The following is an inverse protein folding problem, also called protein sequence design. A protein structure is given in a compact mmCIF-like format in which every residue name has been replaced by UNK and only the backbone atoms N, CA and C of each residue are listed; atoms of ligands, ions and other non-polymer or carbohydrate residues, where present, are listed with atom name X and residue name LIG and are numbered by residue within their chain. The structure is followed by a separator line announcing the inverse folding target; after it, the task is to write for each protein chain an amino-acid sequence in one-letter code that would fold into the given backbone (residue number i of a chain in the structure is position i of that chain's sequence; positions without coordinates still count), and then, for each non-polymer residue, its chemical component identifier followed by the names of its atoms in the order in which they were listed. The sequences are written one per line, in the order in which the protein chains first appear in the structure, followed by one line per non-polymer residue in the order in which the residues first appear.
data_IF_992384914066
#
_entry.id   IF_992384914066
#
_cell.length_a   1.000
_cell.length_b   1.000
_cell.length_c   1.000
_cell.angle_alpha   90.00
_cell.angle_beta   90.00
_cell.angle_gamma   90.00
#
_symmetry.space_group_name_H-M   'P 1'
#
loop_
_entity.id
_entity.type
_entity.pdbx_description
1 polymer ?
#
# COMPACT_ATOMS: atom_id res chain seq x y z
N UNK A 1 -24.85 -12.18 13.69
CA UNK A 1 -22.70 -11.63 13.59
C UNK A 1 -22.17 -12.47 14.67
N UNK A 2 -21.38 -12.98 14.58
CA UNK A 2 -20.62 -14.32 15.14
C UNK A 2 -20.00 -13.64 16.78
N UNK A 3 -20.49 -14.76 17.53
CA UNK A 3 -19.38 -14.23 18.94
C UNK A 3 -18.51 -14.03 19.32
N UNK A 4 -17.63 -14.48 18.21
CA UNK A 4 -16.20 -14.11 17.78
C UNK A 4 -16.26 -12.46 17.61
N UNK A 5 -16.80 -11.61 17.15
CA UNK A 5 -16.54 -10.23 17.00
C UNK A 5 -17.09 -9.54 17.93
N UNK A 6 -17.70 -9.69 19.30
CA UNK A 6 -18.05 -9.35 19.94
C UNK A 6 -17.00 -9.43 20.98
N UNK A 7 -16.26 -10.70 21.45
CA UNK A 7 -14.79 -10.95 21.96
C UNK A 7 -13.73 -9.85 21.17
N UNK A 8 -13.65 -10.10 20.33
CA UNK A 8 -12.47 -9.07 19.79
C UNK A 8 -12.48 -7.56 19.69
N UNK A 9 -14.10 -6.91 19.78
CA UNK A 9 -14.43 -5.76 20.09
C UNK A 9 -13.87 -5.31 21.73
N UNK A 10 -14.33 -5.88 22.78
CA UNK A 10 -14.29 -6.49 24.14
C UNK A 10 -12.73 -5.87 24.06
N UNK A 11 -11.75 -6.90 23.74
CA UNK A 11 -10.79 -6.78 23.76
C UNK A 11 -9.81 -5.75 23.30
N UNK A 12 -10.36 -5.14 22.28
CA UNK A 12 -10.09 -3.95 21.51
C UNK A 12 -10.04 -2.56 22.39
N UNK A 13 -11.10 -2.54 22.79
CA UNK A 13 -11.68 -1.71 23.86
C UNK A 13 -10.65 -2.06 25.30
N UNK A 14 -10.42 -2.57 25.58
CA UNK A 14 -9.82 -2.48 26.82
C UNK A 14 -8.45 -2.72 27.02
N UNK A 15 -7.94 -2.06 25.59
CA UNK A 15 -6.68 -2.23 25.12
C UNK A 15 -6.21 -0.63 25.18
N UNK A 16 -5.23 0.08 25.84
CA UNK A 16 -4.59 1.16 25.50
C UNK A 16 -4.15 1.41 23.94
N UNK A 17 -4.84 1.99 23.16
CA UNK A 17 -4.52 2.01 21.47
C UNK A 17 -3.20 2.89 21.39
N UNK A 18 -2.99 3.88 22.51
CA UNK A 18 -2.01 5.17 22.03
C UNK A 18 -1.08 4.95 22.63
N UNK A 19 -0.39 3.71 23.16
CA UNK A 19 0.63 4.02 24.67
C UNK A 19 1.79 3.61 23.35
N UNK A 20 3.21 4.59 24.27
CA UNK A 20 3.95 4.62 23.50
C UNK A 20 5.17 3.50 22.75
N UNK A 21 4.76 2.08 23.03
CA UNK A 21 4.73 0.84 22.20
C UNK A 21 3.95 0.72 21.44
N UNK A 22 2.83 1.41 21.18
CA UNK A 22 1.95 1.28 19.94
C UNK A 22 2.17 1.91 18.95
N UNK A 23 3.21 3.47 19.63
CA UNK A 23 3.58 4.54 18.19
C UNK A 23 4.95 3.91 17.45
N UNK A 24 5.67 3.10 18.44
CA UNK A 24 6.91 2.58 17.85
C UNK A 24 6.70 1.65 17.14
N UNK A 25 6.06 0.67 17.50
CA UNK A 25 5.57 -0.37 16.65
C UNK A 25 4.78 -0.03 15.52
N UNK A 26 5.00 1.20 15.07
CA UNK A 26 4.24 1.81 13.84
C UNK A 26 5.31 2.81 12.85
N UNK A 27 6.50 3.05 13.97
CA UNK A 27 7.41 3.54 13.52
C UNK A 27 7.24 5.30 13.46
N UNK A 28 6.42 5.76 14.41
CA UNK A 28 5.91 7.04 14.46
C UNK A 28 6.39 7.57 15.65
N UNK A 29 6.13 8.36 16.20
CA UNK A 29 6.52 9.60 17.37
C UNK A 29 5.39 9.73 18.35
N UNK A 30 5.62 9.15 19.71
CA UNK A 30 4.13 9.05 20.61
C UNK A 30 4.17 10.86 20.73
N UNK A 31 2.53 11.35 20.16
CA UNK A 31 1.83 12.06 20.95
C UNK A 31 2.09 12.22 22.53
N UNK A 32 1.80 13.08 22.97
CA UNK A 32 1.88 13.81 24.74
C UNK A 32 0.53 12.71 25.40
N UNK A 33 0.68 12.47 26.40
CA UNK A 33 0.06 11.58 27.20
C UNK A 33 -1.49 12.27 27.25
N UNK A 34 -1.65 13.43 27.06
CA UNK A 34 -2.96 14.10 27.46
C UNK A 34 -3.82 13.76 26.23
N UNK A 35 -3.56 13.92 24.87
CA UNK A 35 -3.70 13.74 23.87
C UNK A 35 -4.12 12.41 23.45
N UNK A 36 -3.00 11.47 24.12
CA UNK A 36 -2.98 10.12 23.79
C UNK A 36 -4.21 9.33 24.36
N UNK A 37 -3.92 9.96 25.90
CA UNK A 37 -5.61 9.63 26.48
C UNK A 37 -7.22 9.96 25.86
N UNK A 38 -6.83 10.96 25.28
CA UNK A 38 -7.79 11.64 24.73
C UNK A 38 -8.60 11.11 23.58
N UNK A 39 -7.45 10.66 22.54
CA UNK A 39 -7.74 9.92 20.99
C UNK A 39 -8.21 8.15 21.58
N UNK A 40 -7.45 7.89 22.96
CA UNK A 40 -8.22 6.17 23.48
C UNK A 40 -9.72 6.31 23.74
N UNK A 41 -9.98 7.59 24.38
CA UNK A 41 -11.29 7.75 24.78
C UNK A 41 -12.16 7.59 23.91
N UNK A 42 -11.92 8.29 22.80
CA UNK A 42 -12.70 8.48 21.94
C UNK A 42 -13.11 6.97 21.42
N UNK A 43 -11.86 6.53 20.77
CA UNK A 43 -12.02 5.49 20.33
C UNK A 43 -12.92 4.05 21.21
N UNK A 44 -12.76 4.84 22.66
CA UNK A 44 -13.61 3.36 23.63
C UNK A 44 -15.09 3.41 23.45
N UNK A 45 -15.22 5.01 23.16
CA UNK A 45 -17.07 5.32 23.39
C UNK A 45 -17.13 5.03 22.00
N UNK A 46 -16.76 5.34 20.56
CA UNK A 46 -16.70 4.15 19.51
C UNK A 46 -17.02 3.09 19.14
N UNK A 47 -16.17 2.05 20.46
CA UNK A 47 -15.83 1.14 20.91
C UNK A 47 -17.48 0.42 21.16
N UNK A 48 -17.53 0.70 22.79
CA UNK A 48 -18.99 0.61 23.14
C UNK A 48 -20.10 0.93 22.42
N UNK A 49 -20.29 1.74 21.87
CA UNK A 49 -21.83 1.72 20.92
C UNK A 49 -21.33 0.87 20.12
N UNK A 50 -20.65 0.29 19.34
CA UNK A 50 -20.58 -0.80 18.29
C UNK A 50 -21.01 -2.51 19.19
N UNK A 51 -20.44 -2.55 20.16
CA UNK A 51 -20.56 -3.37 21.21
C UNK A 51 -22.14 -3.82 21.30
N UNK A 52 -22.73 -2.70 21.75
CA UNK A 52 -24.02 -2.56 21.75
C UNK A 52 -24.84 -2.79 20.71
N UNK A 53 -24.42 -1.94 19.66
CA UNK A 53 -25.16 -2.85 18.30
C UNK A 53 -24.84 -3.89 17.42
N UNK A 54 -23.64 -4.44 17.77
CA UNK A 54 -23.48 -6.02 17.32
C UNK A 54 -24.21 -6.76 18.41
N UNK A 55 -24.97 -6.56 19.11
CA UNK A 55 -25.34 -7.62 20.97
C UNK A 55 -26.64 -7.52 20.38
N UNK A 56 -27.24 -6.28 19.56
CA UNK A 56 -28.71 -6.54 18.94
C UNK A 56 -28.54 -6.89 17.95
N UNK A 57 -27.98 -7.15 17.05
CA UNK A 57 -28.38 -7.68 15.80
C UNK A 57 -27.88 -6.86 14.68
N UNK A 58 -27.46 -5.32 14.80
CA UNK A 58 -27.65 -4.72 13.70
C UNK A 58 -26.75 -4.73 12.39
N UNK A 59 -27.16 -4.26 11.21
CA UNK A 59 -26.43 -4.35 9.72
C UNK A 59 -25.19 -3.96 10.04
N UNK A 60 -24.54 -4.06 8.82
CA UNK A 60 -23.57 -3.54 8.63
C UNK A 60 -23.19 -2.18 8.31
N UNK A 61 -24.83 -1.49 7.68
CA UNK A 61 -24.54 -0.10 7.12
C UNK A 61 -24.81 0.86 8.55
N UNK A 62 -25.31 0.52 9.76
CA UNK A 62 -25.73 0.69 11.06
C UNK A 62 -24.04 0.81 11.45
N UNK A 63 -23.39 -0.19 11.43
CA UNK A 63 -22.23 -0.44 12.51
C UNK A 63 -21.52 0.71 11.57
N UNK A 64 -20.99 0.76 10.04
CA UNK A 64 -20.76 1.65 9.33
C UNK A 64 -20.78 3.01 10.00
N UNK A 65 -22.48 3.68 10.01
CA UNK A 65 -22.83 4.55 10.50
C UNK A 65 -22.12 5.32 11.67
N UNK A 66 -21.87 3.87 12.62
CA UNK A 66 -21.24 4.22 13.66
C UNK A 66 -19.97 4.83 13.65
N UNK A 67 -18.95 3.90 12.75
CA UNK A 67 -17.68 4.32 12.70
C UNK A 67 -17.28 5.82 11.90
N UNK A 68 -18.19 6.09 11.29
CA UNK A 68 -18.44 7.87 10.32
C UNK A 68 -18.41 8.34 11.67
N UNK A 69 -19.37 8.68 12.70
CA UNK A 69 -20.00 9.02 13.74
C UNK A 69 -18.66 9.41 14.70
N UNK A 70 -17.80 8.30 14.73
CA UNK A 70 -16.47 8.10 15.82
C UNK A 70 -15.61 8.87 15.07
N UNK A 71 -15.60 8.18 13.66
CA UNK A 71 -13.82 9.23 12.94
C UNK A 71 -14.68 11.06 12.93
N UNK A 72 -15.88 10.90 12.92
CA UNK A 72 -15.93 12.60 13.02
C UNK A 72 -15.87 13.32 14.13
N UNK A 73 -15.64 12.19 15.12
CA UNK A 73 -15.64 12.99 16.93
C UNK A 73 -14.11 13.68 16.94
N UNK A 74 -13.30 13.38 15.79
CA UNK A 74 -11.73 13.63 15.63
C UNK A 74 -11.85 14.73 14.64
N UNK A 75 -11.70 15.88 15.26
CA UNK A 75 -11.50 16.82 13.80
C UNK A 75 -9.89 16.55 13.34
N UNK A 76 -9.70 16.88 11.95
CA UNK A 76 -8.42 16.36 11.38
C UNK A 76 -7.65 17.94 11.55
N UNK A 77 -7.87 18.53 12.34
CA UNK A 77 -7.04 20.22 12.23
C UNK A 77 -6.35 20.04 13.54
N UNK A 78 -6.88 19.47 14.27
CA UNK A 78 -6.56 18.91 15.77
C UNK A 78 -5.30 18.37 16.13
N UNK A 79 -4.82 17.48 15.07
CA UNK A 79 -3.85 16.81 14.37
C UNK A 79 -2.84 16.81 13.77
N UNK A 80 -1.71 16.56 13.85
CA UNK A 80 -0.23 16.66 12.81
C UNK A 80 -0.93 15.02 12.02
N UNK A 81 0.54 14.70 11.47
CA UNK A 81 0.23 14.13 10.45
C UNK A 81 0.60 12.42 10.85
N UNK A 82 1.43 12.34 12.16
CA UNK A 82 1.39 10.68 12.36
C UNK A 82 0.43 10.45 13.59
N UNK A 83 -0.46 11.56 14.01
CA UNK A 83 -1.45 11.49 15.13
C UNK A 83 -2.73 11.05 14.01
N UNK A 84 -2.71 11.62 13.03
CA UNK A 84 -3.71 11.31 11.68
C UNK A 84 -3.58 10.15 10.62
N UNK A 85 -2.31 9.40 11.30
CA UNK A 85 -2.18 8.11 10.53
C UNK A 85 -2.50 7.43 11.50
N UNK A 86 -2.26 7.30 12.90
CA UNK A 86 -2.71 6.64 13.60
C UNK A 86 -3.86 6.22 13.99
N UNK A 87 -4.85 7.52 14.20
CA UNK A 87 -6.28 7.37 14.44
C UNK A 87 -7.16 6.69 12.73
N UNK A 88 -6.40 6.80 11.63
CA UNK A 88 -6.52 6.30 10.08
C UNK A 88 -6.57 4.83 10.74
N UNK A 89 -5.51 4.49 10.75
CA UNK A 89 -4.80 3.00 10.85
C UNK A 89 -5.38 2.14 11.90
N UNK A 90 -5.90 2.84 13.05
CA UNK A 90 -6.94 2.43 14.29
C UNK A 90 -8.39 2.26 14.21
N UNK A 91 -8.71 3.18 13.50
CA UNK A 91 -10.31 2.85 12.63
C UNK A 91 -10.23 1.93 11.43
N UNK A 92 -9.05 2.01 10.79
CA UNK A 92 -9.01 0.81 9.82
C UNK A 92 -9.36 -0.60 10.26
N UNK A 93 -8.29 -0.65 11.56
CA UNK A 93 -8.58 -2.29 12.39
C UNK A 93 -9.65 -2.31 13.02
N UNK A 94 -10.48 -1.18 13.59
CA UNK A 94 -11.59 -1.56 14.07
C UNK A 94 -12.83 -1.45 12.98
N UNK A 95 -12.31 -1.21 11.29
CA UNK A 95 -13.78 -1.60 10.33
C UNK A 95 -13.41 -2.73 10.00
N UNK A 96 -12.21 -3.25 9.80
CA UNK A 96 -12.02 -4.98 9.74
C UNK A 96 -12.22 -6.39 10.66
N UNK A 97 -12.27 -5.56 12.21
CA UNK A 97 -13.22 -6.60 13.48
C UNK A 97 -15.04 -6.59 12.84
N UNK A 98 -15.12 -5.52 12.29
CA UNK A 98 -16.92 -5.43 11.93
C UNK A 98 -17.48 -5.78 10.68
N UNK A 99 -16.15 -6.35 9.97
CA UNK A 99 -16.31 -6.22 8.23
C UNK A 99 -17.03 -5.40 7.66
N UNK A 100 -16.78 -3.84 8.01
CA UNK A 100 -17.05 -2.52 6.92
C UNK A 100 -16.08 -2.35 6.47
N UNK A 101 -16.43 -1.63 4.95
CA UNK A 101 -15.60 -1.01 4.35
C UNK A 101 -15.28 0.37 4.60
N UNK A 102 -14.44 1.13 4.99
CA UNK A 102 -14.08 2.47 5.30
C UNK A 102 -12.80 3.32 5.00
N UNK A 103 -12.32 2.52 3.80
CA UNK A 103 -11.44 3.00 2.84
C UNK A 103 -11.36 4.28 2.47
N UNK A 104 -12.40 4.79 1.64
CA UNK A 104 -12.94 5.82 0.98
C UNK A 104 -13.34 7.31 2.38
N UNK A 105 -13.71 6.62 3.40
CA UNK A 105 -14.09 7.75 3.81
C UNK A 105 -12.82 7.86 4.99
N UNK A 106 -11.98 6.79 5.41
CA UNK A 106 -10.44 7.11 5.98
C UNK A 106 -9.48 8.20 5.04
N UNK A 107 -9.39 7.52 3.78
CA UNK A 107 -8.88 8.41 2.86
C UNK A 107 -9.35 10.27 3.18
N UNK A 108 -10.50 9.91 3.01
CA UNK A 108 -10.99 11.67 2.66
C UNK A 108 -10.56 12.37 4.09
N UNK A 109 -10.83 12.00 5.19
CA UNK A 109 -10.76 12.13 6.31
C UNK A 109 -9.15 12.62 6.72
N UNK A 110 -8.11 11.52 6.19
CA UNK A 110 -6.75 11.84 6.51
C UNK A 110 -5.89 13.37 5.54
N UNK A 111 -6.77 13.11 4.30
CA UNK A 111 -6.12 14.16 3.34
C UNK A 111 -6.76 15.40 3.16
N UNK A 112 -8.05 15.54 3.55
CA UNK A 112 -8.79 16.13 3.10
C UNK A 112 -9.71 15.68 1.66
N UNK A 113 -10.57 16.39 1.67
CA UNK A 113 -11.59 15.90 0.60
C UNK A 113 -11.26 16.28 -0.65
N UNK A 114 -10.51 17.73 -0.55
CA UNK A 114 -9.89 18.01 -2.32
C UNK A 114 -9.00 17.65 -2.72
N UNK A 115 -7.55 16.63 -1.68
CA UNK A 115 -6.49 16.27 -1.91
C UNK A 115 -7.02 14.63 -2.20
N UNK A 116 -7.87 14.10 -1.63
CA UNK A 116 -8.69 12.75 -2.10
C UNK A 116 -9.07 12.83 -3.54
N UNK A 117 -10.28 13.95 -3.78
CA UNK A 117 -10.48 13.76 -4.98
C UNK A 117 -9.35 14.00 -5.73
N UNK A 118 -8.63 14.76 -5.74
CA UNK A 118 -7.21 14.76 -7.08
C UNK A 118 -6.88 13.28 -6.88
N UNK A 119 -6.30 12.76 -5.59
CA UNK A 119 -6.04 11.38 -5.52
C UNK A 119 -6.66 10.28 -6.94
N UNK A 120 -8.04 10.62 -6.34
CA UNK A 120 -9.23 9.47 -6.93
C UNK A 120 -9.23 9.75 -8.13
N UNK A 121 -9.06 11.50 -8.97
CA UNK A 121 -8.99 11.60 -10.65
C UNK A 121 -7.67 11.08 -11.18
N UNK A 122 -6.23 11.47 -10.40
CA UNK A 122 -5.48 10.54 -11.05
C UNK A 122 -5.01 9.27 -10.80
N UNK A 123 -5.48 8.38 -9.60
CA UNK A 123 -5.34 7.05 -9.51
C UNK A 123 -6.57 5.98 -10.40
N UNK A 124 -7.51 6.79 -10.58
CA UNK A 124 -8.73 6.65 -11.65
C UNK A 124 -7.95 5.68 -13.28
N UNK A 125 -6.81 6.30 -13.42
CA UNK A 125 -6.25 5.60 -14.57
C UNK A 125 -5.87 4.38 -14.09
N UNK A 126 -7.03 3.48 -14.59
CA UNK A 126 -6.91 1.90 -15.10
C UNK A 126 -5.72 1.87 -15.83
N UNK A 127 -4.50 1.59 -16.13
CA UNK A 127 -3.86 1.31 -17.22
C UNK A 127 -5.01 0.98 -17.83
N UNK A 128 -5.43 1.59 -19.64
CA UNK A 128 -5.86 1.22 -20.28
C UNK A 128 -4.91 0.13 -20.76
N UNK A 129 -5.84 -1.25 -20.90
CA UNK A 129 -5.25 -2.45 -21.66
C UNK A 129 -4.09 -2.05 -22.90
N UNK A 130 -3.13 -1.76 -22.47
CA UNK A 130 -2.14 -1.13 -23.34
C UNK A 130 -1.49 -2.45 -23.52
N UNK A 131 -1.52 -3.23 -24.61
CA UNK A 131 -0.73 -4.04 -25.28
C UNK A 131 0.37 -3.78 -24.39
N UNK A 132 1.47 -4.82 -23.96
CA UNK A 132 2.86 -4.79 -23.39
C UNK A 132 3.71 -4.44 -24.67
N UNK A 133 4.47 -2.82 -24.38
CA UNK A 133 5.20 -2.11 -25.06
C UNK A 133 6.64 -2.67 -25.64
N UNK A 134 6.82 -3.76 -24.75
CA UNK A 134 8.01 -4.77 -25.02
C UNK A 134 7.54 -6.33 -24.52
N UNK A 135 7.98 -6.61 -25.36
CA UNK A 135 7.64 -8.69 -24.93
C UNK A 135 9.02 -9.04 -25.35
N UNK A 136 9.29 -9.82 -24.66
CA UNK A 136 10.54 -11.50 -24.85
C UNK A 136 10.18 -12.50 -24.36
N UNK A 137 10.71 -13.51 -24.88
CA UNK A 137 10.56 -15.28 -23.80
C UNK A 137 11.73 -15.25 -23.24
N UNK A 138 11.45 -15.94 -21.93
CA UNK A 138 12.74 -16.12 -21.17
C UNK A 138 13.29 -17.15 -21.71
N UNK A 139 14.78 -16.54 -21.47
CA UNK A 139 15.90 -17.57 -22.25
C UNK A 139 16.08 -18.93 -21.78
N UNK A 140 15.57 -19.35 -20.70
CA UNK A 140 15.13 -20.70 -20.05
C UNK A 140 13.95 -21.31 -20.60
N UNK A 141 12.77 -20.73 -19.71
CA UNK A 141 11.25 -21.95 -19.90
C UNK A 141 10.32 -21.00 -21.01
N UNK A 142 10.89 -19.84 -21.54
CA UNK A 142 10.09 -19.15 -22.68
C UNK A 142 9.07 -18.64 -22.02
N UNK A 143 8.56 -18.60 -21.06
CA UNK A 143 7.23 -18.00 -20.55
C UNK A 143 7.61 -16.33 -21.40
N UNK A 144 6.89 -15.64 -21.48
CA UNK A 144 6.92 -14.01 -22.08
C UNK A 144 6.71 -13.58 -20.80
N UNK A 145 7.78 -12.63 -20.91
CA UNK A 145 8.04 -11.04 -20.21
C UNK A 145 7.65 -10.13 -20.49
N UNK A 146 6.78 -9.57 -20.31
CA UNK A 146 6.17 -8.39 -20.56
C UNK A 146 6.04 -6.81 -19.94
N UNK A 147 6.65 -5.99 -20.65
CA UNK A 147 6.84 -4.95 -20.03
C UNK A 147 5.92 -4.09 -20.72
N UNK A 148 5.09 -2.80 -19.40
CA UNK A 148 3.69 -2.51 -19.46
C UNK A 148 4.53 -0.68 -19.37
N UNK A 149 5.17 0.06 -20.68
CA UNK A 149 5.04 1.29 -20.62
C UNK A 149 4.44 2.34 -20.82
N UNK A 150 4.02 2.63 -18.91
CA UNK A 150 2.87 3.49 -18.83
C UNK A 150 2.86 5.04 -19.29
N UNK A 151 4.01 5.58 -19.33
CA UNK A 151 3.59 7.12 -19.88
C UNK A 151 5.17 7.16 -20.84
N UNK A 152 4.96 7.69 -22.06
CA UNK A 152 6.15 8.48 -22.89
C UNK A 152 6.37 9.63 -22.60
N UNK A 153 7.61 10.22 -22.45
CA UNK A 153 8.08 11.30 -21.94
C UNK A 153 9.43 11.90 -23.07
N UNK A 154 8.74 12.49 -24.38
CA UNK A 154 10.03 12.59 -25.15
C UNK A 154 11.16 13.37 -24.43
N UNK A 155 11.39 13.84 -23.54
CA UNK A 155 12.29 14.72 -23.34
C UNK A 155 13.57 13.92 -22.01
N UNK A 156 13.37 13.09 -21.40
CA UNK A 156 13.76 11.94 -20.36
C UNK A 156 14.54 11.25 -21.14
N UNK A 157 16.09 11.06 -21.04
CA UNK A 157 16.92 10.11 -21.32
C UNK A 157 17.08 9.08 -20.30
N UNK A 158 16.08 8.00 -20.12
CA UNK A 158 15.65 7.05 -19.32
C UNK A 158 16.24 5.41 -20.07
N UNK A 159 16.62 5.22 -21.03
CA UNK A 159 16.88 3.88 -21.40
C UNK A 159 18.24 3.35 -20.40
N UNK A 160 17.79 2.18 -20.15
CA UNK A 160 18.34 1.56 -19.37
C UNK A 160 17.99 -0.37 -19.24
N UNK A 161 18.69 -0.63 -19.08
CA UNK A 161 18.45 -2.51 -18.92
C UNK A 161 18.36 -2.41 -17.65
N UNK A 162 16.95 -4.03 -17.47
CA UNK A 162 16.54 -4.05 -16.11
C UNK A 162 16.92 -5.79 -15.91
N UNK A 163 17.93 -6.08 -14.83
CA UNK A 163 17.90 -7.61 -14.90
C UNK A 163 16.60 -8.14 -14.32
N UNK A 164 16.07 -8.98 -15.01
CA UNK A 164 15.11 -9.23 -14.98
C UNK A 164 14.92 -10.81 -14.03
N UNK A 165 14.10 -11.19 -13.26
CA UNK A 165 13.52 -12.38 -12.79
C UNK A 165 12.39 -13.21 -13.19
N UNK A 166 12.56 -14.38 -14.05
CA UNK A 166 11.23 -14.80 -14.50
C UNK A 166 10.83 -15.25 -12.76
N UNK A 167 9.36 -14.94 -12.85
CA UNK A 167 8.39 -16.08 -11.95
C UNK A 167 7.93 -17.30 -12.14
N UNK A 168 8.08 -17.68 -13.35
CA UNK A 168 7.89 -18.74 -14.05
C UNK A 168 8.99 -20.12 -13.38
N UNK A 169 10.21 -19.60 -13.71
CA UNK A 169 11.61 -20.75 -13.80
C UNK A 169 12.99 -19.30 -12.98
N UNK A 170 12.58 -18.80 -11.82
CA UNK A 170 13.27 -17.84 -11.54
C UNK A 170 14.74 -17.26 -12.94
N UNK A 171 14.75 -18.23 -13.61
CA UNK A 171 15.80 -17.57 -14.65
C UNK A 171 16.22 -16.24 -15.30
N UNK A 172 17.07 -15.60 -14.86
CA UNK A 172 17.67 -13.95 -15.13
C UNK A 172 17.87 -13.56 -16.37
N UNK A 173 16.92 -12.81 -16.99
CA UNK A 173 17.19 -11.87 -17.73
C UNK A 173 17.20 -10.88 -18.29
N UNK A 174 17.97 -10.31 -19.11
CA UNK A 174 18.35 -8.57 -18.99
C UNK A 174 16.70 -8.16 -20.13
N UNK A 175 16.34 -7.47 -20.17
CA UNK A 175 15.17 -6.42 -20.55
C UNK A 175 15.81 -5.03 -21.11
N UNK A 176 15.77 -5.07 -22.83
CA UNK A 176 16.25 -3.14 -22.65
C UNK A 176 15.04 -2.85 -22.74
N UNK A 177 15.09 -1.22 -22.35
CA UNK A 177 13.89 -0.43 -22.04
C UNK A 177 14.57 1.48 -23.07
N UNK A 178 13.80 1.30 -23.98
CA UNK A 178 14.27 2.57 -24.81
C UNK A 178 14.35 3.62 -23.80
N UNK A 179 14.57 4.90 -24.81
CA UNK A 179 14.59 5.99 -24.15
C UNK A 179 13.18 6.51 -24.10
N UNK A 180 13.09 7.60 -23.56
CA UNK A 180 11.55 8.12 -23.43
C UNK A 180 10.42 7.85 -22.50
N UNK A 181 11.05 6.81 -21.62
CA UNK A 181 10.04 6.04 -21.26
C UNK A 181 10.19 6.83 -19.96
N UNK A 182 8.77 7.21 -18.93
CA UNK A 182 8.49 7.97 -17.99
C UNK A 182 8.37 6.90 -16.36
N UNK A 183 7.03 5.96 -16.92
CA UNK A 183 6.44 5.04 -15.72
C UNK A 183 6.43 3.68 -16.48
N UNK A 184 6.74 2.49 -16.10
CA UNK A 184 6.70 1.18 -15.94
C UNK A 184 6.18 0.14 -15.33
N UNK A 185 5.23 -0.57 -15.73
CA UNK A 185 4.84 -1.59 -14.64
C UNK A 185 5.36 -3.20 -15.77
N UNK A 186 5.68 -4.14 -14.05
CA UNK A 186 6.56 -5.54 -14.84
C UNK A 186 5.07 -6.35 -14.83
N UNK A 187 5.15 -7.26 -15.75
CA UNK A 187 4.32 -8.58 -15.73
C UNK A 187 4.48 -9.74 -14.90
N UNK A 188 5.00 -10.69 -15.54
CA UNK A 188 5.63 -11.91 -14.97
C UNK A 188 6.47 -12.13 -14.60
N UNK A 189 7.51 -11.21 -14.11
CA UNK A 189 8.69 -10.82 -13.50
C UNK A 189 9.40 -9.97 -12.75
N UNK A 190 10.18 -10.23 -11.98
CA UNK A 190 10.39 -9.51 -10.86
C UNK A 190 11.84 -8.80 -11.47
N UNK A 191 12.02 -6.94 -11.36
CA UNK A 191 12.95 -6.28 -12.19
C UNK A 191 13.95 -6.48 -10.28
N UNK A 192 14.84 -7.12 -10.23
CA UNK A 192 16.16 -6.96 -9.33
C UNK A 192 16.87 -5.84 -9.67
N UNK A 193 16.98 -5.44 -10.37
CA UNK A 193 18.08 -4.15 -10.89
C UNK A 193 17.97 -3.66 -12.39
N UNK A 194 18.19 -2.16 -12.24
CA UNK A 194 18.39 -0.95 -13.20
C UNK A 194 19.35 -0.88 -13.52
N UNK A 195 20.24 -0.81 -14.38
CA UNK A 195 21.11 -0.44 -15.23
C UNK A 195 21.41 0.65 -16.03
N UNK A 196 21.95 1.79 -15.76
CA UNK A 196 21.49 3.08 -16.48
C UNK A 196 22.47 3.20 -17.77
N UNK A 197 21.74 3.18 -18.89
CA UNK A 197 22.87 3.34 -20.06
C UNK A 197 24.15 4.40 -20.27
N UNK A 198 24.00 5.08 -19.53
CA UNK A 198 25.16 6.36 -19.03
C UNK A 198 26.26 5.73 -18.52
N UNK A 199 25.85 4.61 -17.46
CA UNK A 199 27.27 3.79 -17.03
C UNK A 199 27.16 2.28 -17.65
N UNK A 200 26.49 1.56 -18.18
CA UNK A 200 26.71 0.62 -18.45
C UNK A 200 26.47 0.73 -20.38
N UNK A 201 27.69 -0.31 -21.07
CA UNK A 201 26.84 -0.79 -22.33
C UNK A 201 26.42 -1.98 -22.25
N UNK A 202 25.79 -2.33 -23.37
CA UNK A 202 25.09 -3.96 -23.88
C UNK A 202 26.14 -4.81 -22.94
N UNK A 203 27.23 -4.94 -23.27
CA UNK A 203 27.77 -5.89 -23.18
C UNK A 203 28.40 -6.18 -21.73
N UNK A 204 28.79 -4.73 -21.23
CA UNK A 204 28.73 -4.64 -19.30
C UNK A 204 27.59 -5.23 -18.75
N UNK A 205 26.42 -4.80 -19.12
CA UNK A 205 24.75 -5.28 -18.96
C UNK A 205 24.98 -6.67 -19.01
N UNK A 206 24.84 -7.25 -20.00
CA UNK A 206 25.19 -8.72 -19.98
C UNK A 206 26.35 -9.31 -19.20
N UNK A 207 27.60 -9.02 -18.78
CA UNK A 207 28.46 -9.48 -18.13
C UNK A 207 28.13 -9.31 -16.39
N UNK A 208 27.68 -8.31 -16.42
CA UNK A 208 26.71 -8.12 -15.08
C UNK A 208 25.52 -9.04 -15.07
N UNK A 209 24.80 -9.32 -15.78
CA UNK A 209 23.83 -10.74 -16.05
C UNK A 209 24.40 -11.81 -15.68
N UNK A 210 25.38 -12.46 -15.86
CA UNK A 210 25.88 -13.63 -15.84
C UNK A 210 27.04 -13.32 -14.56
N UNK A 211 27.60 -12.35 -14.13
CA UNK A 211 27.57 -12.05 -12.98
C UNK A 211 26.73 -13.02 -11.90
N UNK A 212 25.52 -12.24 -12.16
CA UNK A 212 24.35 -12.71 -10.91
C UNK A 212 24.16 -13.58 -10.98
N UNK A 213 23.92 -14.53 -12.22
CA UNK A 213 23.38 -15.97 -12.59
C UNK A 213 24.84 -16.71 -11.90
N UNK A 214 25.88 -16.36 -12.25
CA UNK A 214 26.87 -17.51 -11.19
C UNK A 214 26.78 -17.26 -10.05
N UNK A 215 26.40 -16.11 -9.18
CA UNK A 215 26.36 -16.03 -7.78
C UNK A 215 25.25 -16.34 -7.39
N UNK A 216 24.22 -17.01 -7.97
CA UNK A 216 23.06 -17.64 -7.49
C UNK A 216 23.50 -18.77 -7.28
N UNK A 217 24.42 -19.59 -8.23
CA UNK A 217 24.47 -20.97 -8.35
C UNK A 217 26.17 -20.93 -7.31
N UNK A 218 26.13 -20.29 -6.56
CA UNK A 218 26.91 -20.85 -5.80
C UNK A 218 26.51 -21.07 -4.17
N UNK A 219 26.91 -22.61 -3.66
CA UNK A 219 25.98 -23.23 -2.30
C UNK A 219 26.31 -21.84 -1.47
#
# INVERSE_FOLDING_TARGET
MKPQVLLTLQAFQAKNKFSDAAWEARGLNPSNSELSAHMNSLFNDCTGELITQVQQGTTKRQLKQTLLTGLNTFDSGDYDTEEKEFVVDTFYELAQLVEVDMKDELNKWHYGSVVYALMKTFMRSEPEKAAPALTQGCTKCKAVLETFLLEKREAIPSACFIVAQCQACTELNLIEVPDGVGRIHFGKYNALQRLDRKQYTSEQAKAKLEQLKSSKDSP
#
